data_IF_102843977189
#
_entry.id   IF_102843977189
#
_cell.length_a   1.000
_cell.length_b   1.000
_cell.length_c   1.000
_cell.angle_alpha   90.00
_cell.angle_beta   90.00
_cell.angle_gamma   90.00
#
_symmetry.space_group_name_H-M   'P 1'
#
loop_
_entity.id
_entity.type
_entity.pdbx_description
1 polymer ?
#
# COMPACT_ATOMS: atom_id res chain seq x y z
N UNK A 1 -15.97 35.87 4.55
CA UNK A 1 -16.59 35.60 3.47
C UNK A 1 -16.93 34.36 3.20
N UNK A 2 -17.58 33.45 2.97
CA UNK A 2 -18.06 31.88 2.83
C UNK A 2 -17.60 32.14 1.01
N UNK A 3 -17.79 33.11 0.53
CA UNK A 3 -17.40 33.30 -0.80
C UNK A 3 -16.19 33.40 -1.46
N UNK A 4 -15.10 33.38 -0.28
CA UNK A 4 -13.87 33.74 -0.69
C UNK A 4 -12.57 32.91 -0.93
N UNK A 5 -13.27 32.09 -2.47
CA UNK A 5 -12.06 30.91 -2.61
C UNK A 5 -11.00 30.52 -2.33
N UNK A 6 -10.08 31.47 -2.19
CA UNK A 6 -8.89 31.13 -1.50
C UNK A 6 -8.62 31.31 -0.03
N UNK A 7 -9.11 31.77 0.54
CA UNK A 7 -9.84 31.64 2.40
C UNK A 7 -9.93 30.44 2.43
N UNK A 8 -10.81 29.56 1.44
CA UNK A 8 -11.60 28.90 2.04
C UNK A 8 -10.68 27.70 1.71
N UNK A 9 -9.62 27.30 0.57
CA UNK A 9 -9.04 26.60 0.29
C UNK A 9 -7.87 26.36 0.96
N UNK A 10 -6.98 27.55 1.87
CA UNK A 10 -6.22 27.83 2.54
C UNK A 10 -7.20 26.90 4.21
N UNK A 11 -7.92 27.45 4.83
CA UNK A 11 -8.70 26.79 5.39
C UNK A 11 -8.98 25.35 5.63
N UNK A 12 -9.59 24.91 4.64
CA UNK A 12 -9.53 23.53 3.94
C UNK A 12 -8.57 22.46 4.04
N UNK A 13 -7.52 22.74 3.47
CA UNK A 13 -6.04 22.25 3.58
C UNK A 13 -5.18 22.40 5.31
N UNK A 14 -5.95 23.53 5.74
CA UNK A 14 -4.98 23.26 6.99
C UNK A 14 -5.62 22.53 8.01
N UNK A 15 -7.04 22.31 7.79
CA UNK A 15 -7.93 21.53 9.01
C UNK A 15 -8.01 20.36 8.18
N UNK A 16 -7.32 19.80 6.50
CA UNK A 16 -7.44 18.43 7.00
C UNK A 16 -5.78 17.76 7.07
N UNK A 17 -4.66 18.52 7.08
CA UNK A 17 -3.55 18.25 7.62
C UNK A 17 -3.56 18.23 9.42
N UNK A 18 -4.44 18.65 9.71
CA UNK A 18 -4.79 18.94 11.75
C UNK A 18 -5.10 17.73 11.42
N UNK A 19 -6.03 17.16 10.76
CA UNK A 19 -7.36 16.08 11.02
C UNK A 19 -8.45 16.23 11.65
N UNK A 20 -8.84 17.53 11.52
CA UNK A 20 -10.29 18.07 12.13
C UNK A 20 -11.17 17.93 10.88
N UNK A 21 -11.45 16.91 10.37
CA UNK A 21 -12.66 16.42 9.69
C UNK A 21 -13.33 17.23 9.13
N UNK A 22 -14.18 17.68 10.37
CA UNK A 22 -15.26 17.87 10.14
C UNK A 22 -15.31 20.07 9.86
N UNK A 23 -14.12 20.22 10.08
CA UNK A 23 -13.92 21.75 9.98
C UNK A 23 -13.25 21.49 8.29
N UNK A 24 -12.50 20.67 7.92
CA UNK A 24 -11.85 20.22 6.65
C UNK A 24 -13.38 20.16 5.77
N UNK A 25 -14.11 19.18 6.14
CA UNK A 25 -15.33 19.17 5.37
C UNK A 25 -16.17 20.19 4.93
N UNK A 26 -17.10 21.03 6.13
CA UNK A 26 -17.47 22.21 6.01
C UNK A 26 -16.33 23.24 5.34
N UNK A 27 -15.48 23.47 5.04
CA UNK A 27 -14.32 24.28 4.08
C UNK A 27 -14.24 24.02 2.77
N UNK A 28 -14.17 22.49 2.70
CA UNK A 28 -14.58 22.15 1.14
C UNK A 28 -15.75 21.89 0.81
N UNK A 29 -16.61 22.09 1.33
CA UNK A 29 -18.28 22.44 0.72
C UNK A 29 -18.56 24.04 0.23
N UNK A 30 -17.90 25.22 1.60
CA UNK A 30 -17.74 26.30 0.61
C UNK A 30 -16.63 26.49 -0.40
N UNK A 31 -15.98 25.99 -0.18
CA UNK A 31 -14.45 25.83 -2.06
C UNK A 31 -15.33 25.53 -2.57
N UNK A 32 -16.38 24.23 -2.94
CA UNK A 32 -16.74 23.35 -4.21
C UNK A 32 -18.36 23.74 -4.16
N UNK A 33 -19.05 24.38 -3.60
CA UNK A 33 -19.89 24.68 -3.63
C UNK A 33 -20.90 26.27 -3.66
N UNK A 34 -19.61 26.91 -3.04
CA UNK A 34 -20.24 28.56 -2.30
C UNK A 34 -19.33 29.61 -2.43
N UNK A 35 -18.36 29.47 -3.23
CA UNK A 35 -17.25 29.87 -3.68
C UNK A 35 -17.01 30.53 -5.32
N UNK A 36 -17.09 32.16 -5.06
CA UNK A 36 -17.38 32.34 -6.67
C UNK A 36 -16.11 32.56 -7.10
N UNK A 37 -16.78 31.95 -8.44
CA UNK A 37 -15.35 32.03 -9.91
C UNK A 37 -14.24 31.02 -9.11
N UNK A 38 -14.23 29.89 -8.11
CA UNK A 38 -13.35 28.92 -7.93
C UNK A 38 -12.71 28.20 -9.03
N UNK A 39 -11.79 28.65 -9.35
CA UNK A 39 -10.50 27.27 -10.15
C UNK A 39 -9.88 26.68 -9.04
N UNK A 40 -10.92 25.40 -9.74
CA UNK A 40 -10.08 23.73 -8.99
C UNK A 40 -9.34 23.40 -9.71
N UNK A 41 -7.95 23.10 -8.84
CA UNK A 41 -6.97 22.28 -9.47
C UNK A 41 -6.50 20.69 -8.81
N UNK A 42 -6.13 19.92 -9.42
CA UNK A 42 -6.04 18.44 -8.80
C UNK A 42 -5.35 18.53 -7.27
N UNK A 43 -4.53 19.52 -6.67
CA UNK A 43 -4.77 19.37 -5.32
C UNK A 43 -5.65 19.96 -4.73
N UNK A 44 -6.76 20.63 -4.87
CA UNK A 44 -8.18 20.35 -4.11
C UNK A 44 -8.66 19.27 -4.24
N UNK A 45 -8.89 18.67 -5.07
CA UNK A 45 -9.28 16.94 -4.91
C UNK A 45 -8.49 15.96 -4.41
N UNK A 46 -7.19 15.86 -3.89
CA UNK A 46 -6.34 15.28 -3.39
C UNK A 46 -6.50 16.04 -1.43
N UNK A 47 -6.68 17.20 -1.10
CA UNK A 47 -7.24 17.07 0.15
C UNK A 47 -8.54 16.79 0.34
N UNK A 48 -9.57 17.08 -0.56
CA UNK A 48 -10.89 16.79 -0.47
C UNK A 48 -11.00 15.30 -0.31
N UNK A 49 -10.20 14.05 -1.22
CA UNK A 49 -10.24 12.84 -1.14
C UNK A 49 -9.63 12.59 0.51
N UNK A 50 -8.51 13.14 0.62
CA UNK A 50 -7.70 12.73 2.32
C UNK A 50 -9.18 13.17 3.58
N UNK A 51 -9.41 14.01 3.24
CA UNK A 51 -10.44 14.73 4.10
C UNK A 51 -11.73 13.61 4.52
N UNK A 52 -12.16 12.91 3.01
CA UNK A 52 -13.15 12.32 2.43
C UNK A 52 -12.82 10.79 3.61
N UNK A 53 -11.37 10.33 3.46
CA UNK A 53 -11.18 9.18 4.10
C UNK A 53 -10.99 9.24 5.54
N UNK A 54 -10.47 10.33 5.92
CA UNK A 54 -10.35 10.79 7.71
C UNK A 54 -11.74 10.31 7.88
N UNK A 55 -13.00 10.85 7.53
CA UNK A 55 -14.28 10.57 7.63
C UNK A 55 -14.58 9.20 7.58
N UNK A 56 -13.56 8.45 6.64
CA UNK A 56 -14.27 7.35 6.19
C UNK A 56 -15.01 7.07 5.15
N UNK A 57 -15.31 7.87 3.99
CA UNK A 57 -16.49 7.87 3.41
C UNK A 57 -15.69 7.54 2.23
N UNK A 58 -15.34 6.39 1.98
CA UNK A 58 -14.82 5.51 1.04
C UNK A 58 -14.84 6.09 -0.40
N UNK A 59 -15.97 5.32 -0.79
CA UNK A 59 -16.12 5.56 -1.97
C UNK A 59 -16.35 7.27 -2.44
N UNK A 60 -16.57 8.02 -1.77
CA UNK A 60 -16.54 9.64 -2.11
C UNK A 60 -14.72 9.94 -1.91
N UNK A 61 -14.04 9.40 -1.67
CA UNK A 61 -12.91 9.96 -1.22
C UNK A 61 -12.35 9.25 -2.71
N UNK A 62 -12.74 8.03 -3.08
CA UNK A 62 -12.24 7.35 -4.39
C UNK A 62 -12.68 8.34 -5.60
N UNK A 63 -13.61 8.67 -5.56
CA UNK A 63 -14.22 9.60 -6.57
C UNK A 63 -13.28 11.13 -6.87
N UNK A 64 -13.19 11.44 -5.47
CA UNK A 64 -12.12 12.48 -5.57
C UNK A 64 -10.56 12.62 -5.98
N UNK A 65 -10.22 11.10 -5.44
CA UNK A 65 -8.67 11.16 -6.02
C UNK A 65 -8.84 10.38 -7.34
N UNK A 66 -9.79 10.03 -8.05
CA UNK A 66 -10.15 10.00 -9.60
C UNK A 66 -9.90 11.17 -10.38
N UNK A 67 -10.84 12.26 -9.96
CA UNK A 67 -10.94 13.49 -10.45
C UNK A 67 -9.38 13.89 -10.10
N UNK A 68 -8.53 14.50 -9.15
CA UNK A 68 -7.43 14.86 -8.67
C UNK A 68 -6.28 14.00 -9.66
N UNK A 69 -6.37 12.45 -10.02
CA UNK A 69 -5.46 12.20 -11.15
C UNK A 69 -5.95 12.59 -12.14
N UNK A 70 -7.39 12.79 -12.56
CA UNK A 70 -7.09 13.67 -14.14
C UNK A 70 -6.73 15.13 -14.58
N UNK A 71 -6.62 15.84 -13.49
CA UNK A 71 -6.61 17.04 -12.92
C UNK A 71 -4.55 17.10 -12.98
N UNK A 72 -3.73 16.06 -12.19
CA UNK A 72 -2.69 15.92 -12.38
C UNK A 72 -2.03 14.63 -13.30
N UNK A 73 -2.72 14.81 -14.19
CA UNK A 73 -2.18 13.40 -15.06
C UNK A 73 -0.56 13.64 -15.44
N UNK A 74 -0.08 14.80 -15.84
CA UNK A 74 1.31 15.86 -16.36
C UNK A 74 2.04 15.52 -15.10
N UNK A 75 1.72 15.14 -13.76
CA UNK A 75 2.51 15.61 -12.58
C UNK A 75 2.35 13.69 -12.08
N UNK A 76 3.73 12.85 -12.63
CA UNK A 76 3.60 11.85 -11.92
C UNK A 76 3.83 11.48 -10.48
N UNK A 77 4.39 12.25 -10.00
CA UNK A 77 4.64 12.16 -8.82
C UNK A 77 3.53 12.32 -7.60
N UNK A 78 2.76 13.00 -8.21
CA UNK A 78 1.37 13.66 -7.30
C UNK A 78 0.35 12.28 -7.52
N UNK A 79 0.36 12.29 -9.32
CA UNK A 79 -0.36 10.63 -9.30
C UNK A 79 0.17 9.63 -8.70
N UNK A 80 1.53 9.40 -8.62
CA UNK A 80 1.60 8.33 -7.54
C UNK A 80 1.56 8.27 -6.27
N UNK A 81 1.28 9.33 -5.56
CA UNK A 81 0.59 9.55 -3.90
C UNK A 81 -0.61 9.58 -4.15
N UNK A 82 -1.41 9.87 -4.68
CA UNK A 82 -2.69 9.70 -5.16
C UNK A 82 -3.13 8.08 -5.29
N UNK A 83 -2.39 7.20 -6.37
CA UNK A 83 -2.54 6.11 -6.39
C UNK A 83 -2.12 5.31 -4.79
N UNK A 84 -0.88 5.65 -4.02
CA UNK A 84 -0.34 4.79 -2.87
C UNK A 84 -1.85 5.13 -2.12
N UNK A 85 -2.57 6.72 -1.95
CA UNK A 85 -4.04 6.58 -1.02
C UNK A 85 -5.12 5.68 -1.80
N UNK A 86 -5.57 5.83 -2.79
CA UNK A 86 -5.98 4.63 -3.26
C UNK A 86 -5.88 3.31 -2.84
N UNK A 87 -4.81 2.78 -3.30
CA UNK A 87 -4.33 1.34 -2.56
C UNK A 87 -4.49 1.29 -1.15
N UNK A 88 -4.39 2.35 0.11
CA UNK A 88 -4.46 2.16 1.05
C UNK A 88 -5.96 2.32 1.77
N UNK A 89 -7.28 3.29 1.08
CA UNK A 89 -8.70 2.72 0.80
C UNK A 89 -8.91 1.78 0.07
N UNK A 90 -8.46 0.74 -0.79
CA UNK A 90 -9.05 -0.36 -1.13
C UNK A 90 -8.65 -1.48 -0.18
N UNK A 91 -7.39 -1.01 0.49
CA UNK A 91 -7.05 -2.18 1.37
C UNK A 91 -8.46 -2.16 2.72
N UNK A 92 -8.43 -1.10 2.87
CA UNK A 92 -9.05 -0.87 3.95
C UNK A 92 -10.82 -1.88 3.59
N UNK A 93 -11.19 -1.76 2.53
CA UNK A 93 -12.33 -2.23 2.11
C UNK A 93 -12.07 -4.03 2.00
N UNK A 94 -11.09 -4.33 2.58
CA UNK A 94 -10.51 -5.90 2.04
C UNK A 94 -10.59 -6.17 0.61
N UNK A 95 -10.52 -4.59 -0.45
CA UNK A 95 -10.37 -5.39 -2.01
C UNK A 95 -9.11 -5.30 -2.34
N UNK A 96 -8.30 -6.30 -1.86
CA UNK A 96 -6.92 -6.22 -2.04
C UNK A 96 -6.30 -6.20 -3.70
N UNK A 97 -6.78 -6.80 -4.84
CA UNK A 97 -6.75 -6.77 -6.08
C UNK A 97 -6.62 -5.19 -6.57
N UNK A 98 -7.78 -4.54 -6.32
CA UNK A 98 -7.40 -3.40 -5.95
C UNK A 98 -6.26 -2.50 -5.44
N UNK A 99 -6.65 -2.48 -4.63
CA UNK A 99 -5.50 -2.55 -3.50
C UNK A 99 -3.89 -2.52 -4.01
N UNK A 100 -3.57 -3.68 -4.32
CA UNK A 100 -2.47 -3.98 -5.01
C UNK A 100 -1.83 -3.21 -6.99
N UNK A 101 -3.24 -3.26 -7.51
CA UNK A 101 -2.80 -2.42 -8.50
C UNK A 101 -2.42 -1.18 -8.54
N UNK A 102 -3.32 -0.47 -7.64
CA UNK A 102 -2.79 1.09 -7.40
C UNK A 102 -1.51 1.15 -6.59
N UNK A 103 -1.44 0.01 -5.52
CA UNK A 103 -0.10 0.10 -5.19
C UNK A 103 1.19 0.19 -5.98
N UNK A 104 1.07 -1.12 -6.97
CA UNK A 104 1.92 -0.96 -8.01
C UNK A 104 2.08 0.17 -9.13
N UNK A 105 0.93 0.82 -9.13
CA UNK A 105 1.05 2.05 -9.89
C UNK A 105 1.88 3.08 -9.34
N UNK A 106 1.57 3.05 -7.82
CA UNK A 106 2.02 4.10 -6.82
C UNK A 106 3.54 3.87 -7.09
N UNK A 107 4.35 2.56 -6.94
CA UNK A 107 5.64 2.33 -7.47
C UNK A 107 6.74 2.66 -8.60
N UNK A 108 5.68 2.27 -9.85
CA UNK A 108 6.28 2.60 -11.33
C UNK A 108 6.87 4.34 -11.50
N UNK A 109 5.77 5.18 -10.24
CA UNK A 109 6.83 6.33 -10.55
C UNK A 109 7.60 6.76 -9.36
N UNK A 110 8.48 5.71 -8.86
CA UNK A 110 9.27 5.52 -8.07
C UNK A 110 10.63 5.56 -8.56
N UNK A 111 11.98 5.99 -8.65
CA UNK A 111 13.16 5.96 -9.14
C UNK A 111 13.81 4.84 -8.13
N UNK A 112 13.36 4.42 -7.09
CA UNK A 112 13.82 3.08 -6.12
C UNK A 112 12.77 3.02 -5.29
N UNK A 113 12.61 1.43 -5.14
CA UNK A 113 11.51 1.35 -4.18
C UNK A 113 12.53 1.07 -2.77
N UNK A 114 11.76 1.17 -1.26
CA UNK A 114 12.35 1.21 -0.15
C UNK A 114 11.77 -0.15 0.45
N UNK A 115 12.85 -0.61 1.46
CA UNK A 115 12.07 -2.03 1.93
C UNK A 115 10.93 -1.77 2.21
N UNK A 116 10.11 -1.24 2.70
CA UNK A 116 8.78 -0.95 3.71
C UNK A 116 7.86 -0.98 1.66
N UNK A 117 7.93 -0.65 0.48
CA UNK A 117 7.67 -1.00 -0.57
C UNK A 117 7.46 -2.58 -0.91
N UNK A 118 8.54 -2.98 -0.65
CA UNK A 118 8.69 -4.93 -0.56
C UNK A 118 7.74 -5.36 0.01
N UNK A 119 7.87 -5.11 1.64
CA UNK A 119 6.93 -5.76 2.56
C UNK A 119 5.42 -5.19 2.48
N UNK A 120 5.42 -4.21 1.85
CA UNK A 120 3.98 -3.97 1.62
C UNK A 120 2.96 -4.48 0.47
N UNK A 121 4.11 -4.99 -0.74
CA UNK A 121 3.27 -5.36 -2.21
C UNK A 121 3.50 -6.49 -1.60
N UNK A 122 4.68 -7.49 -1.17
CA UNK A 122 4.27 -9.18 -0.74
C UNK A 122 3.37 -9.56 0.12
N UNK A 123 2.53 -8.52 1.00
CA UNK A 123 1.90 -8.61 2.43
C UNK A 123 0.35 -8.65 1.22
N UNK A 124 0.36 -7.62 0.22
CA UNK A 124 -1.17 -7.65 -0.52
C UNK A 124 -1.17 -8.89 -1.17
N UNK A 125 -0.23 -9.42 -1.99
CA UNK A 125 0.10 -10.36 -2.31
C UNK A 125 -0.33 -11.43 -1.52
N UNK A 126 0.12 -11.49 -0.35
CA UNK A 126 -0.21 -12.66 0.41
C UNK A 126 -1.55 -12.52 1.44
N UNK A 127 -2.41 -11.58 1.28
CA UNK A 127 -3.13 -11.26 1.35
C UNK A 127 -4.37 -11.63 0.43
N UNK A 128 -4.20 -11.33 -0.97
CA UNK A 128 -5.14 -12.14 -1.95
C UNK A 128 -4.86 -13.56 -2.31
N UNK A 129 -3.44 -13.98 -1.59
CA UNK A 129 -3.50 -15.78 -1.59
C UNK A 129 -4.20 -16.50 -0.46
N UNK A 130 -4.29 -15.61 0.46
CA UNK A 130 -5.43 -16.05 2.22
C UNK A 130 -6.57 -16.06 1.67
N UNK A 131 -7.24 -15.38 0.48
CA UNK A 131 -8.57 -14.86 -0.06
C UNK A 131 -8.74 -16.33 -0.76
N UNK A 132 -7.77 -15.99 -1.61
CA UNK A 132 -7.93 -17.20 -2.64
C UNK A 132 -8.21 -18.69 -2.19
N UNK A 133 -7.40 -18.89 -1.15
CA UNK A 133 -7.58 -20.25 -0.15
C UNK A 133 -8.58 -20.46 0.40
N UNK A 134 -8.95 -19.04 1.27
CA UNK A 134 -10.52 -19.27 1.63
C UNK A 134 -11.60 -19.44 1.05
N UNK A 135 -11.51 -19.25 -0.16
CA UNK A 135 -12.63 -19.33 -1.34
C UNK A 135 -12.59 -20.60 -2.42
N UNK A 136 -11.63 -21.56 -1.72
CA UNK A 136 -10.85 -22.93 -2.37
C UNK A 136 -10.93 -22.37 -4.10
N UNK A 137 -9.82 -21.28 -4.14
CA UNK A 137 -9.35 -21.49 -5.59
C UNK A 137 -7.32 -21.45 -5.03
N UNK A 138 -7.31 -23.05 -5.61
CA UNK A 138 -5.93 -23.20 -4.86
C UNK A 138 -4.89 -22.41 -6.27
N UNK A 139 -5.74 -22.25 -7.60
CA UNK A 139 -5.12 -21.85 -8.82
C UNK A 139 -4.26 -20.60 -8.49
N UNK A 140 -5.23 -19.98 -8.16
CA UNK A 140 -5.26 -18.65 -7.69
C UNK A 140 -4.45 -17.66 -6.89
N UNK A 141 -4.73 -18.64 -5.53
CA UNK A 141 -3.80 -18.50 -3.98
C UNK A 141 -2.17 -19.07 -4.62
N UNK A 142 -2.29 -20.52 -4.90
CA UNK A 142 -0.53 -20.31 -5.79
C UNK A 142 -0.61 -18.99 -6.90
N UNK A 143 -0.74 -18.79 -7.45
CA UNK A 143 -0.18 -17.75 -8.23
C UNK A 143 -0.19 -16.40 -7.27
N UNK A 144 -0.66 -16.11 -6.56
CA UNK A 144 -0.40 -14.86 -5.76
C UNK A 144 0.46 -15.10 -4.62
N UNK A 145 0.99 -16.33 -3.99
CA UNK A 145 1.70 -16.53 -3.42
C UNK A 145 3.23 -16.72 -4.37
N UNK A 146 3.21 -16.97 -5.30
CA UNK A 146 4.69 -16.95 -6.12
C UNK A 146 4.95 -15.32 -6.79
N UNK A 147 3.65 -14.39 -6.33
CA UNK A 147 3.89 -12.82 -6.55
C UNK A 147 4.64 -12.84 -5.28
N UNK A 148 4.40 -12.91 -3.91
CA UNK A 148 4.71 -12.92 -2.86
C UNK A 148 6.13 -13.25 -3.00
N UNK A 149 6.65 -14.37 -3.11
CA UNK A 149 7.78 -14.99 -3.37
C UNK A 149 8.80 -14.00 -4.32
N UNK A 150 8.68 -13.67 -5.48
CA UNK A 150 8.87 -12.94 -6.52
C UNK A 150 9.43 -11.75 -6.30
N UNK A 151 8.67 -10.65 -5.15
CA UNK A 151 8.68 -9.79 -4.29
C UNK A 151 10.02 -9.88 -3.77
N UNK A 152 9.88 -10.84 -2.40
CA UNK A 152 10.74 -11.02 -1.62
C UNK A 152 12.15 -11.40 -1.93
N UNK A 153 11.79 -11.80 -3.47
CA UNK A 153 13.06 -12.34 -4.26
C UNK A 153 14.36 -11.01 -4.69
N UNK A 154 13.45 -9.84 -5.45
CA UNK A 154 13.88 -8.65 -5.99
C UNK A 154 14.14 -7.78 -4.15
N UNK A 155 13.77 -7.60 -3.14
CA UNK A 155 13.53 -6.72 -1.82
C UNK A 155 15.31 -7.81 -1.37
N UNK A 156 15.55 -8.70 -1.67
CA UNK A 156 17.17 -9.21 -1.04
C UNK A 156 18.21 -9.24 -1.78
N UNK A 157 17.58 -9.13 -3.35
CA UNK A 157 18.75 -7.98 -4.36
C UNK A 157 19.23 -6.52 -3.98
N UNK A 158 18.17 -6.04 -3.45
CA UNK A 158 18.24 -4.30 -3.56
C UNK A 158 18.80 -4.38 -2.54
N UNK A 159 18.22 -4.99 -1.25
CA UNK A 159 18.40 -4.70 0.08
C UNK A 159 19.68 -5.90 0.80
N UNK A 160 20.65 -6.87 0.61
CA UNK A 160 21.16 -7.61 1.44
C UNK A 160 20.88 -7.90 2.73
N UNK A 161 20.68 -6.94 3.47
CA UNK A 161 21.11 -6.65 4.68
C UNK A 161 19.76 -7.16 5.39
N UNK A 162 18.39 -7.24 4.15
CA UNK A 162 17.10 -8.37 4.47
C UNK A 162 17.29 -9.52 4.28
N UNK A 163 18.27 -10.05 3.75
CA UNK A 163 18.41 -11.39 3.41
C UNK A 163 17.63 -12.49 4.34
N UNK A 164 17.86 -12.21 5.70
CA UNK A 164 17.46 -13.83 6.73
C UNK A 164 16.26 -13.31 6.70
N UNK A 165 15.53 -12.09 7.08
CA UNK A 165 14.23 -11.83 6.77
C UNK A 165 13.19 -12.23 5.24
N UNK A 166 13.87 -11.78 4.41
CA UNK A 166 13.61 -12.65 2.91
C UNK A 166 13.56 -14.05 2.90
N UNK A 167 14.24 -14.84 3.26
CA UNK A 167 14.66 -15.94 3.56
C UNK A 167 13.55 -16.67 4.20
N UNK A 168 13.23 -15.96 5.41
CA UNK A 168 11.83 -16.63 6.43
C UNK A 168 10.52 -15.97 5.94
N UNK A 169 10.58 -15.39 5.04
CA UNK A 169 9.90 -14.91 4.75
C UNK A 169 9.20 -16.03 3.51
N UNK A 170 9.93 -15.90 2.43
CA UNK A 170 10.18 -17.04 1.34
C UNK A 170 9.58 -18.12 1.36
N UNK A 171 10.69 -18.91 2.79
CA UNK A 171 10.40 -20.12 3.31
C UNK A 171 8.40 -19.87 3.75
N UNK A 172 8.19 -18.94 4.22
CA UNK A 172 6.10 -18.67 4.49
C UNK A 172 5.84 -19.01 3.48
N UNK A 173 5.65 -18.42 2.46
CA UNK A 173 4.73 -18.40 1.58
C UNK A 173 5.28 -19.33 0.79
N UNK A 174 6.48 -20.36 0.19
CA UNK A 174 7.08 -21.32 -0.37
C UNK A 174 6.09 -22.68 0.16
N UNK A 175 5.52 -22.65 1.78
CA UNK A 175 5.33 -23.71 2.31
C UNK A 175 3.91 -23.52 2.29
N UNK A 176 3.04 -22.82 1.76
CA UNK A 176 1.66 -22.39 1.67
C UNK A 176 1.59 -22.46 0.29
N UNK A 177 2.44 -22.69 -0.59
CA UNK A 177 2.10 -22.50 -1.91
C UNK A 177 1.45 -23.95 -2.76
N UNK A 178 2.16 -24.76 -2.75
CA UNK A 178 1.21 -26.58 -2.12
C UNK A 178 1.44 -26.78 -0.75
N UNK A 179 -0.04 -26.95 0.22
CA UNK A 179 0.58 -27.42 1.61
C UNK A 179 0.33 -29.16 1.23
N UNK A 180 -0.39 -29.69 0.25
CA UNK A 180 -0.05 -30.76 0.42
C UNK A 180 1.14 -31.65 -0.32
N UNK A 181 2.15 -30.69 -1.08
CA UNK A 181 3.05 -31.10 -1.51
C UNK A 181 4.33 -31.68 -0.73
N UNK A 182 4.78 -32.52 -1.08
CA UNK A 182 6.01 -33.31 -0.57
C UNK A 182 7.41 -32.77 -1.62
N UNK A 183 7.59 -31.26 -2.01
CA UNK A 183 8.30 -31.12 -2.73
C UNK A 183 9.45 -30.57 -1.85
N UNK A 184 9.02 -29.68 -0.83
CA UNK A 184 9.80 -29.70 0.04
C UNK A 184 10.70 -27.65 -0.43
N UNK A 185 9.12 -26.93 -0.99
CA UNK A 185 9.58 -25.67 -1.42
C UNK A 185 10.47 -24.93 -0.66
N UNK A 186 9.77 -25.09 0.63
CA UNK A 186 10.12 -23.69 1.37
C UNK A 186 11.74 -24.52 2.16
N UNK A 187 11.74 -25.84 1.96
CA UNK A 187 13.35 -25.64 2.93
C UNK A 187 14.37 -25.34 2.57
N UNK A 188 14.89 -24.67 1.51
CA UNK A 188 15.48 -24.39 0.77
C UNK A 188 16.21 -22.52 1.47
N UNK A 189 15.37 -21.92 1.86
CA UNK A 189 15.01 -20.73 2.57
C UNK A 189 15.13 -20.85 3.68
N UNK A 190 14.90 -21.97 4.61
CA UNK A 190 14.66 -21.86 5.82
C UNK A 190 16.26 -22.58 6.29
N UNK A 191 16.51 -23.29 5.30
CA UNK A 191 18.18 -23.90 5.73
C UNK A 191 18.81 -22.70 5.19
N UNK A 192 19.12 -21.86 4.37
CA UNK A 192 19.90 -20.76 4.44
C UNK A 192 19.25 -19.78 5.46
N UNK A 193 18.33 -19.58 5.93
CA UNK A 193 18.02 -18.70 7.53
C UNK A 193 19.04 -19.23 8.93
N UNK A 194 18.55 -20.71 8.91
CA UNK A 194 18.81 -21.52 9.85
C UNK A 194 20.66 -21.49 9.71
N UNK A 195 21.61 -21.61 8.75
CA UNK A 195 23.33 -21.20 8.70
C UNK A 195 23.44 -20.09 8.76
N UNK A 196 22.62 -18.97 8.14
CA UNK A 196 23.09 -18.00 8.19
C UNK A 196 22.98 -17.49 9.69
N UNK A 197 22.34 -17.94 10.82
CA UNK A 197 21.83 -17.21 12.35
C UNK A 197 22.36 -18.44 13.46
N UNK A 198 22.92 -19.68 12.88
CA UNK A 198 24.12 -20.09 13.48
C UNK A 198 25.49 -19.93 14.18
N UNK A 199 25.93 -19.17 12.63
CA UNK A 199 26.76 -18.70 12.81
C UNK A 199 26.84 -17.09 13.56
N UNK A 200 25.66 -16.64 13.63
CA UNK A 200 25.85 -14.94 14.07
C UNK A 200 26.09 -15.69 15.52
N UNK A 201 27.07 -14.60 16.39
CA UNK A 201 27.68 -14.90 17.58
C UNK A 201 26.22 -14.22 18.67
N UNK A 202 25.58 -13.06 18.17
CA UNK A 202 24.55 -12.39 18.90
C UNK A 202 23.64 -12.08 17.82
N UNK A 203 22.17 -12.35 18.48
CA UNK A 203 21.04 -12.74 17.43
C UNK A 203 20.10 -11.34 17.91
N UNK A 204 19.23 -10.64 17.24
CA UNK A 204 18.08 -10.27 17.63
C UNK A 204 17.00 -10.77 18.43
N UNK A 205 16.27 -10.10 19.10
CA UNK A 205 14.82 -10.66 19.47
C UNK A 205 13.88 -11.29 18.19
N UNK A 206 13.97 -10.47 17.28
CA UNK A 206 13.32 -10.98 15.86
C UNK A 206 13.93 -12.07 15.29
N UNK A 207 15.58 -12.26 15.00
CA UNK A 207 15.69 -13.36 14.63
C UNK A 207 16.13 -14.79 15.82
N UNK A 208 15.76 -14.78 16.92
CA UNK A 208 15.35 -15.63 17.53
C UNK A 208 14.03 -16.22 17.18
N UNK A 209 13.09 -14.79 16.66
CA UNK A 209 11.59 -15.46 16.38
C UNK A 209 11.42 -16.67 15.74
N UNK A 210 12.37 -16.36 14.72
CA UNK A 210 12.23 -16.99 13.21
C UNK A 210 12.86 -18.42 13.02
N UNK A 211 13.94 -18.83 14.26
CA UNK A 211 14.39 -19.79 14.47
C UNK A 211 12.92 -20.66 15.18
N UNK A 212 12.27 -20.23 15.43
CA UNK A 212 10.89 -21.01 16.30
C UNK A 212 9.91 -21.42 15.47
#
# INVERSE_FOLDING_TARGET
DPRRSGWNRIAFYSYTDLKNTNEALDYADRLFNKSDSAHYIGEDYVYYGTALQQAERWDDAIKAYEQAIELSKDNSKQVAIIDKNLSDIYLKKGDFNNAVTYFEKSLAGKDKKTADDFDNLASLYTEIATQKTQADDAAGAAEAYRKADQVYSEYVQAYLNYQNWCNYMRGQVNANLYPDSKQGLARPYYEALANSLETKAERSNSENAMLK
#
